data_IF_977884485282
#
_entry.id   IF_977884485282
#
_cell.length_a   1.000
_cell.length_b   1.000
_cell.length_c   1.000
_cell.angle_alpha   90.00
_cell.angle_beta   90.00
_cell.angle_gamma   90.00
#
_symmetry.space_group_name_H-M   'P 1'
#
loop_
_entity.id
_entity.type
_entity.pdbx_description
1 polymer ?
#
# COMPACT_ATOMS: atom_id res chain seq x y z
N UNK A 1 -41.73 30.90 -14.98
CA UNK A 1 -41.27 30.90 -13.43
C UNK A 1 -39.64 30.07 -13.93
N UNK A 2 -38.43 30.74 -13.59
CA UNK A 2 -37.08 30.27 -14.64
C UNK A 2 -36.45 29.63 -13.33
N UNK A 3 -36.50 28.48 -12.81
CA UNK A 3 -35.92 27.88 -11.54
C UNK A 3 -33.87 28.30 -12.15
N UNK A 4 -33.16 29.37 -11.58
CA UNK A 4 -32.05 29.29 -11.91
C UNK A 4 -31.22 28.12 -10.24
N UNK A 5 -31.09 27.25 -10.76
CA UNK A 5 -30.23 26.44 -10.28
C UNK A 5 -28.80 26.96 -10.08
N UNK A 6 -28.45 27.66 -8.80
CA UNK A 6 -27.67 28.13 -8.06
C UNK A 6 -26.53 27.03 -7.70
N UNK A 7 -26.09 26.26 -8.17
CA UNK A 7 -25.02 25.73 -7.99
C UNK A 7 -23.67 25.91 -7.88
N UNK A 8 -23.34 26.77 -6.40
CA UNK A 8 -22.15 27.01 -5.94
C UNK A 8 -21.08 26.06 -5.97
N UNK A 9 -20.21 26.23 -6.75
CA UNK A 9 -18.99 25.94 -6.58
C UNK A 9 -18.82 25.00 -5.40
N UNK A 10 -18.68 23.94 -4.86
CA UNK A 10 -18.42 23.58 -3.17
C UNK A 10 -16.94 23.73 -3.75
N UNK A 11 -16.51 24.80 -3.24
CA UNK A 11 -14.97 25.19 -3.61
C UNK A 11 -13.95 23.73 -2.14
N UNK A 12 -13.48 22.77 -2.98
CA UNK A 12 -13.27 21.46 -2.02
C UNK A 12 -11.76 21.88 -1.71
N UNK A 13 -11.77 22.23 -0.10
CA UNK A 13 -10.67 22.09 0.53
C UNK A 13 -9.94 20.86 0.49
N UNK A 14 -8.47 21.14 0.36
CA UNK A 14 -7.84 19.98 0.22
C UNK A 14 -7.50 19.21 1.47
N UNK A 15 -7.69 18.27 1.29
CA UNK A 15 -7.95 17.22 2.60
C UNK A 15 -5.87 16.68 2.65
N UNK A 16 -5.26 17.25 3.62
CA UNK A 16 -3.89 17.08 3.78
C UNK A 16 -4.16 16.20 4.81
N UNK A 17 -3.71 14.51 4.44
CA UNK A 17 -3.99 13.48 4.96
C UNK A 17 -1.74 13.17 4.62
N UNK A 18 -1.44 13.03 6.41
CA UNK A 18 -0.06 12.17 6.26
C UNK A 18 -0.18 10.94 7.04
N UNK A 19 0.55 9.92 6.53
CA UNK A 19 0.66 8.55 6.93
C UNK A 19 1.84 8.36 6.97
N UNK A 20 2.44 7.89 8.21
CA UNK A 20 4.10 7.30 8.54
C UNK A 20 3.98 5.53 9.07
N UNK A 21 4.61 5.22 8.83
CA UNK A 21 4.36 3.65 8.46
C UNK A 21 5.78 3.01 9.01
N UNK A 22 6.00 2.03 9.77
CA UNK A 22 7.61 0.95 9.50
C UNK A 22 7.07 0.20 8.43
N UNK A 23 8.21 -0.43 8.04
CA UNK A 23 8.20 -1.75 6.52
C UNK A 23 8.66 -2.76 7.37
N UNK A 24 8.36 -3.87 7.50
CA UNK A 24 8.86 -5.25 8.14
C UNK A 24 8.83 -6.26 6.92
N UNK A 25 9.59 -7.09 6.86
CA UNK A 25 9.78 -8.15 5.82
C UNK A 25 9.66 -9.62 6.72
N UNK A 26 8.55 -10.15 6.76
CA UNK A 26 7.87 -11.13 7.67
C UNK A 26 8.54 -12.72 7.13
N UNK A 27 8.49 -12.78 5.97
CA UNK A 27 8.96 -14.08 5.22
C UNK A 27 9.48 -13.40 3.70
N UNK A 28 10.29 -14.32 2.66
CA UNK A 28 10.77 -13.82 1.70
C UNK A 28 10.24 -13.83 0.46
N UNK A 29 8.48 -13.67 1.11
CA UNK A 29 7.41 -13.09 0.22
C UNK A 29 6.33 -12.15 0.81
N UNK A 30 6.63 -11.59 2.33
CA UNK A 30 5.76 -11.07 2.64
C UNK A 30 6.11 -9.47 3.22
N UNK A 31 6.06 -8.59 2.82
CA UNK A 31 6.30 -7.02 3.00
C UNK A 31 5.22 -6.51 4.02
N UNK A 32 5.23 -6.11 4.81
CA UNK A 32 4.31 -5.60 6.02
C UNK A 32 4.15 -4.25 6.30
N UNK A 33 3.26 -3.47 6.26
CA UNK A 33 3.22 -2.06 6.72
C UNK A 33 3.12 -2.46 8.42
N UNK A 34 3.54 -1.76 9.27
CA UNK A 34 3.68 -2.31 10.62
C UNK A 34 3.63 -0.35 11.34
N UNK A 35 3.46 -0.54 12.57
CA UNK A 35 2.75 0.79 13.47
C UNK A 35 2.38 2.01 12.33
N UNK A 36 1.39 1.86 11.70
CA UNK A 36 1.43 3.05 11.07
C UNK A 36 0.88 4.43 11.80
N UNK A 37 1.01 5.44 12.04
CA UNK A 37 0.96 6.59 13.29
C UNK A 37 0.42 7.89 11.31
N UNK A 38 -0.51 8.77 11.92
CA UNK A 38 -0.45 9.49 10.99
C UNK A 38 -1.62 10.79 11.35
N UNK A 39 -1.85 12.34 10.31
CA UNK A 39 -2.88 12.70 10.81
C UNK A 39 -3.57 12.97 9.50
N UNK A 40 -5.21 13.57 9.77
CA UNK A 40 -5.63 14.56 8.33
C UNK A 40 -6.01 16.15 9.06
N UNK A 41 -5.25 16.45 8.48
CA UNK A 41 -5.33 18.20 8.89
C UNK A 41 -4.97 18.94 9.80
N UNK A 42 -3.41 18.02 10.31
CA UNK A 42 -2.94 17.85 11.59
C UNK A 42 -3.40 17.38 12.46
N UNK A 43 -4.59 16.48 12.77
CA UNK A 43 -5.53 15.86 14.00
C UNK A 43 -5.08 14.50 13.84
N UNK A 44 -4.94 13.67 14.79
CA UNK A 44 -4.75 12.38 15.07
C UNK A 44 -5.64 11.56 14.30
N UNK A 45 -5.41 10.34 13.30
CA UNK A 45 -6.06 9.12 13.08
C UNK A 45 -5.84 8.46 14.05
N UNK A 46 -7.48 8.16 14.36
CA UNK A 46 -7.82 6.91 14.74
C UNK A 46 -6.61 5.57 14.86
N UNK A 47 -6.36 5.10 15.67
CA UNK A 47 -5.50 3.72 15.30
C UNK A 47 -6.24 2.66 14.91
N UNK A 48 -7.53 2.41 15.34
CA UNK A 48 -8.47 1.56 14.32
C UNK A 48 -8.37 2.04 12.73
N UNK A 49 -8.29 3.06 12.42
CA UNK A 49 -8.40 3.23 11.07
C UNK A 49 -7.13 3.30 10.34
N UNK A 50 -5.85 3.37 10.98
CA UNK A 50 -5.10 3.08 10.58
C UNK A 50 -4.55 2.11 10.20
N UNK A 51 -4.74 1.04 11.62
CA UNK A 51 -4.56 -0.94 11.25
C UNK A 51 -5.94 -1.33 10.70
N UNK A 52 -6.74 -1.05 10.19
CA UNK A 52 -7.61 -1.06 9.07
C UNK A 52 -6.93 -0.68 7.54
N UNK A 53 -6.43 -0.07 7.63
CA UNK A 53 -5.32 0.86 6.33
C UNK A 53 -4.09 -0.34 5.91
N UNK A 54 -3.32 -0.25 6.54
CA UNK A 54 -2.18 -1.30 7.09
C UNK A 54 -2.96 -2.71 7.23
N UNK A 55 -3.93 -3.22 7.38
CA UNK A 55 -4.08 -4.93 7.20
C UNK A 55 -4.36 -4.78 5.96
N UNK A 56 -5.51 -4.01 5.05
CA UNK A 56 -6.04 -3.43 3.54
C UNK A 56 -4.53 -3.72 2.50
N UNK A 57 -3.78 -3.20 3.09
CA UNK A 57 -2.72 -3.09 2.33
C UNK A 57 -1.87 -4.66 2.40
N UNK A 58 -0.99 -5.17 3.21
CA UNK A 58 -0.64 -5.85 3.74
C UNK A 58 -2.01 -7.51 3.11
N UNK A 59 -2.70 -7.80 3.32
CA UNK A 59 -3.93 -8.64 2.40
C UNK A 59 -3.60 -8.34 0.75
N UNK A 60 -3.12 -7.34 0.53
CA UNK A 60 -2.87 -7.10 -1.06
C UNK A 60 -1.71 -7.38 -1.25
N UNK A 61 -0.53 -6.89 -0.63
CA UNK A 61 1.39 -7.21 -0.52
C UNK A 61 1.45 -8.46 -0.10
N UNK A 62 0.84 -9.60 -0.76
CA UNK A 62 1.63 -10.79 -0.34
C UNK A 62 1.93 -11.63 -1.53
N UNK A 63 3.29 -11.78 -1.41
CA UNK A 63 3.64 -12.57 -3.29
C UNK A 63 3.41 -13.65 -3.49
N UNK A 64 2.77 -14.35 -2.16
CA UNK A 64 2.24 -15.61 -2.51
C UNK A 64 1.22 -15.87 -3.33
N UNK A 65 0.62 -14.10 -3.45
CA UNK A 65 -1.11 -14.20 -4.39
C UNK A 65 0.13 -14.15 -5.71
N UNK A 66 1.25 -14.03 -6.04
CA UNK A 66 1.84 -14.15 -7.40
C UNK A 66 2.27 -15.26 -7.67
N UNK A 67 2.50 -16.32 -6.50
CA UNK A 67 3.35 -17.35 -7.12
C UNK A 67 1.98 -18.37 -6.85
N UNK A 68 1.50 -18.58 -8.38
CA UNK A 68 0.80 -19.58 -8.82
C UNK A 68 1.55 -20.45 -9.37
N UNK A 69 0.85 -21.70 -10.04
CA UNK A 69 1.11 -22.92 -10.63
C UNK A 69 2.79 -22.54 -11.50
N UNK A 70 2.78 -21.44 -12.08
CA UNK A 70 3.72 -21.06 -13.14
C UNK A 70 4.58 -19.69 -12.95
N UNK A 71 4.37 -18.99 -11.78
CA UNK A 71 5.46 -17.97 -11.27
C UNK A 71 5.28 -17.55 -9.74
N UNK A 72 6.91 -17.19 -9.93
CA UNK A 72 7.00 -17.15 -8.43
C UNK A 72 7.89 -16.43 -8.32
N UNK A 73 7.82 -15.46 -6.96
CA UNK A 73 8.32 -14.26 -6.76
C UNK A 73 8.97 -14.22 -4.96
N UNK A 74 10.39 -14.33 -5.03
CA UNK A 74 11.04 -14.38 -3.61
C UNK A 74 11.76 -12.91 -3.46
N UNK A 75 11.43 -12.61 -2.36
CA UNK A 75 12.85 -11.28 -1.83
C UNK A 75 13.91 -11.35 -1.35
N UNK A 76 14.96 -11.30 -1.73
CA UNK A 76 16.32 -11.70 -1.07
C UNK A 76 16.80 -10.26 -0.37
N UNK A 77 16.05 -9.40 -1.02
CA UNK A 77 16.97 -8.43 -0.16
C UNK A 77 16.01 -7.02 -0.13
N UNK A 78 15.60 -6.14 1.20
CA UNK A 78 14.91 -4.67 1.48
C UNK A 78 16.07 -3.79 2.37
N UNK A 79 16.40 -2.89 1.40
CA UNK A 79 16.93 -1.40 2.73
C UNK A 79 16.20 0.04 2.45
N UNK A 80 16.39 0.32 3.39
CA UNK A 80 15.57 1.59 3.65
C UNK A 80 16.24 2.10 4.56
N UNK A 81 16.43 3.33 3.83
CA UNK A 81 16.71 4.60 4.05
C UNK A 81 16.01 5.94 4.43
N UNK A 82 16.34 7.32 4.52
CA UNK A 82 15.63 8.46 4.78
C UNK A 82 14.90 8.40 3.97
N UNK A 83 15.60 8.85 2.45
CA UNK A 83 15.30 9.22 1.28
C UNK A 83 15.18 8.18 0.08
N UNK A 84 15.07 6.88 0.49
CA UNK A 84 15.00 5.27 -0.57
C UNK A 84 14.90 4.31 0.13
N UNK A 85 14.32 3.61 -0.30
CA UNK A 85 13.86 1.90 -0.35
C UNK A 85 14.57 1.47 -1.68
N UNK A 86 16.12 0.34 -1.31
CA UNK A 86 16.18 -0.57 -2.13
C UNK A 86 15.46 -2.08 -2.06
N UNK A 87 15.04 -2.58 -3.18
CA UNK A 87 14.60 -3.83 -3.35
C UNK A 87 15.15 -4.75 -4.35
N UNK A 88 15.66 -5.80 -3.90
CA UNK A 88 16.32 -7.05 -4.98
C UNK A 88 15.47 -7.99 -4.25
N UNK A 89 14.90 -8.49 -5.78
CA UNK A 89 14.31 -9.36 -5.63
C UNK A 89 14.20 -10.67 -6.85
N UNK A 90 13.96 -11.91 -6.86
CA UNK A 90 13.57 -12.72 -8.18
C UNK A 90 12.37 -13.16 -8.15
N UNK A 91 12.38 -13.25 -9.62
CA UNK A 91 10.89 -13.92 -10.48
C UNK A 91 11.29 -14.37 -11.14
N UNK A 92 10.55 -15.74 -11.17
CA UNK A 92 10.62 -17.04 -12.09
C UNK A 92 9.24 -16.63 -12.79
N UNK A 93 9.24 -17.00 -13.99
CA UNK A 93 7.85 -17.17 -14.76
C UNK A 93 8.33 -18.20 -15.52
N UNK A 94 7.12 -19.49 -14.82
CA UNK A 94 7.07 -20.75 -15.79
C UNK A 94 6.31 -20.66 -17.18
N UNK A 95 6.82 -21.11 -18.06
CA UNK A 95 6.16 -21.17 -19.46
C UNK A 95 5.68 -22.54 -19.39
N UNK A 96 4.68 -22.90 -19.50
CA UNK A 96 4.03 -24.09 -20.34
C UNK A 96 4.29 -24.14 -21.81
N UNK A 97 4.94 -24.73 -21.71
CA UNK A 97 4.76 -25.46 -23.24
C UNK A 97 3.27 -25.98 -23.52
N UNK A 98 2.21 -25.71 -24.71
CA UNK A 98 1.70 -26.55 -24.74
C UNK A 98 2.01 -27.74 -25.70
N UNK A 99 1.38 -28.46 -24.89
CA UNK A 99 2.01 -30.27 -25.90
C UNK A 99 0.45 -30.65 -26.42
#
# INVERSE_FOLDING_TARGET
LKLQKLSTPVESQPLNITIETGINLTSDYNIKLVNPTGAVNGKPISPRLLNGFAQGFNQRFDLRQINNNNTFVRVLQLEIEADRINLAAFMGLGITANQ
#
